data_IF_701336216075
#
_entry.id   IF_701336216075
#
_cell.length_a   1.000
_cell.length_b   1.000
_cell.length_c   1.000
_cell.angle_alpha   90.00
_cell.angle_beta   90.00
_cell.angle_gamma   90.00
#
_symmetry.space_group_name_H-M   'P 1'
#
loop_
_entity.id
_entity.type
_entity.pdbx_description
1 polymer ?
2 branched ?
3 non-polymer ?
4 non-polymer ?
5 water ?
#
# COMPACT_ATOMS: atom_id res chain seq x y z
N UNK A 11 -14.39 -13.92 4.18
CA UNK A 11 -14.79 -13.85 2.67
C UNK A 11 -13.54 -13.80 1.80
N UNK A 12 -13.75 -14.13 0.52
CA UNK A 12 -12.62 -14.10 -0.41
C UNK A 12 -13.12 -13.41 -1.69
N UNK A 13 -12.33 -12.48 -2.20
CA UNK A 13 -12.65 -11.81 -3.47
C UNK A 13 -11.86 -12.59 -4.53
N UNK A 14 -12.61 -13.07 -5.55
CA UNK A 14 -12.05 -14.05 -6.51
C UNK A 14 -12.33 -13.64 -7.90
N UNK A 15 -11.36 -13.95 -8.76
CA UNK A 15 -11.55 -13.79 -10.19
C UNK A 15 -10.77 -14.91 -10.89
N UNK A 16 -10.80 -14.93 -12.21
CA UNK A 16 -10.07 -15.92 -13.02
C UNK A 16 -8.61 -15.79 -12.70
N UNK A 17 -7.82 -16.88 -12.88
CA UNK A 17 -6.36 -16.72 -12.53
C UNK A 17 -5.74 -15.47 -13.18
N UNK A 18 -4.91 -14.86 -12.36
CA UNK A 18 -4.29 -13.65 -12.85
C UNK A 18 -2.78 -13.87 -12.85
N UNK A 19 -2.15 -13.26 -13.84
CA UNK A 19 -0.73 -13.43 -13.97
C UNK A 19 0.06 -12.39 -13.18
N UNK A 20 0.30 -12.69 -11.92
CA UNK A 20 1.15 -11.76 -11.17
C UNK A 20 2.62 -11.99 -11.51
N UNK A 21 3.45 -11.02 -11.14
CA UNK A 21 4.89 -11.28 -11.12
C UNK A 21 5.16 -12.41 -10.11
N UNK A 22 6.38 -13.04 -10.18
CA UNK A 22 6.70 -14.09 -9.22
C UNK A 22 6.60 -13.57 -7.77
N UNK A 23 6.09 -14.38 -6.87
CA UNK A 23 5.89 -13.94 -5.46
C UNK A 23 7.22 -13.60 -4.83
N UNK A 24 8.29 -14.33 -5.13
CA UNK A 24 9.55 -14.02 -4.43
C UNK A 24 9.42 -14.40 -2.94
N UNK A 25 10.29 -13.83 -2.12
CA UNK A 25 10.33 -14.14 -0.70
C UNK A 25 10.18 -12.81 0.07
N UNK A 26 9.46 -12.84 1.18
CA UNK A 26 9.23 -11.61 1.94
C UNK A 26 10.57 -10.97 2.26
N UNK A 27 10.72 -9.70 1.92
CA UNK A 27 11.98 -8.98 2.04
C UNK A 27 11.72 -7.58 2.45
N UNK A 28 12.48 -7.10 3.45
CA UNK A 28 12.42 -5.66 3.85
C UNK A 28 13.85 -5.18 3.95
N UNK A 29 14.19 -4.02 3.39
CA UNK A 29 13.33 -3.12 2.60
C UNK A 29 12.84 -3.85 1.36
N UNK A 30 11.62 -3.58 0.94
CA UNK A 30 11.14 -4.17 -0.31
C UNK A 30 11.52 -3.21 -1.43
N UNK A 31 12.41 -3.70 -2.30
CA UNK A 31 12.94 -2.87 -3.40
C UNK A 31 12.54 -3.36 -4.77
N UNK A 32 12.04 -4.59 -4.80
CA UNK A 32 11.54 -5.23 -6.09
C UNK A 32 12.61 -5.38 -7.15
N UNK A 33 13.85 -5.28 -6.72
CA UNK A 33 14.94 -5.21 -7.74
C UNK A 33 15.27 -6.59 -8.33
N UNK A 34 14.75 -7.64 -7.73
CA UNK A 34 14.92 -9.02 -8.24
C UNK A 34 13.77 -9.43 -9.18
N UNK A 35 12.96 -8.45 -9.55
CA UNK A 35 11.79 -8.66 -10.44
C UNK A 35 10.69 -9.55 -9.86
N UNK A 36 10.71 -9.75 -8.53
CA UNK A 36 9.68 -10.48 -7.80
C UNK A 36 8.91 -9.47 -6.96
N UNK A 37 7.77 -9.95 -6.43
CA UNK A 37 6.98 -9.15 -5.49
C UNK A 37 7.54 -9.17 -4.11
N UNK A 38 8.65 -9.90 -3.87
CA UNK A 38 9.27 -9.89 -2.54
C UNK A 38 8.26 -10.14 -1.42
N UNK A 39 7.35 -11.10 -1.70
CA UNK A 39 6.41 -11.54 -0.69
C UNK A 39 5.12 -10.76 -0.67
N UNK A 40 4.97 -9.68 -1.44
CA UNK A 40 3.71 -8.89 -1.39
C UNK A 40 2.60 -9.49 -2.25
N UNK A 41 1.39 -9.53 -1.70
CA UNK A 41 0.30 -10.13 -2.44
C UNK A 41 -0.99 -9.45 -1.98
N UNK A 42 -2.07 -9.57 -2.75
CA UNK A 42 -3.33 -9.05 -2.24
C UNK A 42 -3.74 -9.83 -1.03
N UNK A 43 -4.29 -9.12 -0.04
CA UNK A 43 -5.11 -9.82 0.95
C UNK A 43 -6.28 -10.55 0.25
N UNK A 44 -6.71 -11.66 0.88
CA UNK A 44 -7.86 -12.42 0.29
C UNK A 44 -9.10 -11.51 0.24
N UNK A 45 -9.18 -10.46 1.07
CA UNK A 45 -10.34 -9.55 1.09
C UNK A 45 -10.17 -8.28 0.25
N UNK A 46 -8.99 -8.11 -0.40
CA UNK A 46 -8.79 -6.94 -1.23
C UNK A 46 -9.89 -6.80 -2.29
N UNK A 47 -10.39 -5.61 -2.41
CA UNK A 47 -11.40 -5.36 -3.51
C UNK A 47 -10.75 -5.40 -4.85
N UNK A 48 -9.44 -5.19 -4.93
CA UNK A 48 -8.71 -5.27 -6.18
C UNK A 48 -7.92 -6.58 -6.15
N UNK A 49 -8.05 -7.37 -7.23
CA UNK A 49 -7.39 -8.68 -7.31
C UNK A 49 -6.68 -8.84 -8.67
N UNK A 50 -6.54 -7.71 -9.36
CA UNK A 50 -5.88 -7.77 -10.66
C UNK A 50 -4.34 -7.86 -10.54
N UNK A 51 -3.66 -7.95 -11.70
CA UNK A 51 -2.28 -8.32 -11.60
C UNK A 51 -1.38 -7.35 -10.87
N UNK A 52 -0.52 -7.93 -10.00
CA UNK A 52 0.55 -7.16 -9.34
C UNK A 52 1.76 -7.51 -10.18
N UNK A 53 2.32 -6.53 -10.81
CA UNK A 53 3.55 -6.73 -11.66
C UNK A 53 4.65 -5.81 -11.23
N UNK A 54 5.86 -6.05 -11.75
CA UNK A 54 6.96 -5.15 -11.44
C UNK A 54 7.23 -4.30 -12.67
N UNK A 55 7.14 -3.00 -12.47
CA UNK A 55 7.22 -1.99 -13.54
C UNK A 55 8.27 -1.03 -13.16
N UNK A 56 8.91 -0.39 -14.13
CA UNK A 56 9.73 0.77 -13.75
C UNK A 56 8.93 1.98 -13.31
N UNK A 57 9.36 2.60 -12.22
CA UNK A 57 8.78 3.84 -11.71
C UNK A 57 9.95 4.72 -11.31
N UNK A 58 10.07 5.85 -11.99
CA UNK A 58 11.05 6.83 -11.55
C UNK A 58 12.45 6.19 -11.46
N UNK A 59 12.77 5.44 -12.52
CA UNK A 59 14.06 4.77 -12.70
C UNK A 59 14.33 3.60 -11.81
N UNK A 60 13.34 3.06 -11.07
CA UNK A 60 13.59 1.90 -10.22
C UNK A 60 12.45 0.89 -10.39
N UNK A 61 12.71 -0.41 -10.22
CA UNK A 61 11.63 -1.41 -10.29
C UNK A 61 10.71 -1.26 -9.08
N UNK A 62 9.39 -1.30 -9.38
CA UNK A 62 8.38 -1.04 -8.28
C UNK A 62 7.26 -2.04 -8.50
N UNK A 63 6.59 -2.42 -7.44
CA UNK A 63 5.35 -3.27 -7.58
C UNK A 63 4.19 -2.35 -7.98
N UNK A 64 3.30 -2.84 -8.85
CA UNK A 64 2.31 -1.94 -9.49
C UNK A 64 1.02 -2.69 -9.79
N UNK A 65 -0.04 -1.91 -9.83
CA UNK A 65 -1.36 -2.44 -10.21
C UNK A 65 -2.17 -1.31 -10.78
N UNK A 66 -3.25 -1.76 -11.43
CA UNK A 66 -4.22 -0.79 -12.03
C UNK A 66 -5.48 -0.76 -11.14
N UNK A 67 -6.06 0.43 -11.03
CA UNK A 67 -7.32 0.51 -10.32
C UNK A 67 -8.17 1.65 -10.86
N UNK A 68 -9.45 1.35 -11.04
CA UNK A 68 -10.49 2.36 -11.34
C UNK A 68 -11.61 2.10 -10.30
N UNK A 69 -11.78 3.03 -9.32
CA UNK A 69 -12.80 2.79 -8.32
C UNK A 69 -14.19 2.89 -8.95
N UNK A 70 -15.11 2.12 -8.36
CA UNK A 70 -16.50 2.22 -8.86
C UNK A 70 -17.04 3.62 -8.70
N UNK A 71 -17.91 4.01 -9.66
CA UNK A 71 -18.64 5.26 -9.51
C UNK A 71 -19.64 5.21 -8.38
N UNK A 72 -20.30 4.08 -8.20
CA UNK A 72 -21.18 3.87 -7.04
C UNK A 72 -20.35 3.37 -5.88
N UNK A 73 -20.33 4.18 -4.81
CA UNK A 73 -19.38 3.89 -3.70
C UNK A 73 -19.96 2.91 -2.69
N UNK A 74 -19.27 1.78 -2.43
CA UNK A 74 -19.64 0.87 -1.38
C UNK A 74 -19.81 1.52 -0.03
N UNK A 75 -20.64 0.89 0.82
CA UNK A 75 -20.83 1.46 2.15
C UNK A 75 -19.57 1.26 3.01
N UNK A 76 -18.96 0.09 2.93
CA UNK A 76 -17.71 -0.16 3.64
C UNK A 76 -16.56 0.55 2.89
N UNK A 77 -15.83 1.41 3.60
CA UNK A 77 -14.81 2.32 2.98
C UNK A 77 -13.56 1.59 2.43
N UNK A 78 -13.42 0.33 2.75
CA UNK A 78 -12.29 -0.46 2.22
C UNK A 78 -12.73 -1.48 1.22
N UNK A 79 -14.06 -1.63 1.04
CA UNK A 79 -14.47 -2.68 0.13
C UNK A 79 -13.86 -2.61 -1.29
N UNK A 80 -13.70 -1.42 -1.87
CA UNK A 80 -13.22 -1.30 -3.24
C UNK A 80 -11.69 -1.12 -3.24
N UNK A 81 -11.09 -1.12 -2.04
CA UNK A 81 -9.66 -0.67 -1.95
C UNK A 81 -8.65 -1.74 -2.29
N UNK A 82 -7.59 -1.35 -3.05
CA UNK A 82 -6.38 -2.20 -3.01
C UNK A 82 -5.91 -2.37 -1.59
N UNK A 83 -5.73 -3.61 -1.18
CA UNK A 83 -5.27 -3.94 0.16
C UNK A 83 -4.16 -5.00 -0.06
N UNK A 84 -2.91 -4.50 0.00
CA UNK A 84 -1.73 -5.33 -0.32
C UNK A 84 -1.05 -5.71 0.99
N UNK A 85 -0.56 -6.93 1.09
CA UNK A 85 -0.05 -7.45 2.39
C UNK A 85 1.25 -8.21 2.13
N UNK A 86 2.17 -8.00 3.07
CA UNK A 86 3.43 -8.81 3.17
C UNK A 86 3.23 -9.79 4.25
N UNK A 87 2.86 -11.02 3.86
CA UNK A 87 2.48 -12.01 4.87
C UNK A 87 3.67 -12.82 5.37
N UNK A 88 3.64 -13.03 6.69
CA UNK A 88 4.62 -13.89 7.36
C UNK A 88 6.06 -13.35 7.25
N UNK A 89 6.18 -12.02 7.11
CA UNK A 89 7.51 -11.42 7.19
C UNK A 89 8.12 -11.54 8.55
N UNK A 90 7.28 -11.48 9.59
CA UNK A 90 7.82 -11.60 10.96
C UNK A 90 8.99 -10.73 11.29
N UNK A 91 8.75 -9.45 11.07
CA UNK A 91 9.77 -8.37 11.27
C UNK A 91 9.50 -7.68 12.58
N UNK A 92 10.35 -6.71 12.90
CA UNK A 92 10.17 -5.85 14.11
C UNK A 92 10.61 -4.50 13.70
N UNK A 93 10.10 -3.46 14.39
CA UNK A 93 10.48 -2.08 14.02
C UNK A 93 11.91 -1.71 14.51
N UNK A 94 12.43 -2.44 15.50
CA UNK A 94 13.73 -2.04 16.03
C UNK A 94 13.72 -0.64 16.56
N UNK A 95 14.80 0.12 16.27
CA UNK A 95 14.77 1.48 16.77
C UNK A 95 14.29 2.51 15.79
N UNK A 96 13.51 2.05 14.82
CA UNK A 96 12.96 2.96 13.81
C UNK A 96 11.67 3.60 14.27
N UNK A 97 11.53 4.88 14.00
CA UNK A 97 10.37 5.63 14.35
C UNK A 97 9.22 5.44 13.30
N UNK A 98 9.64 5.20 12.05
CA UNK A 98 8.69 5.23 10.96
C UNK A 98 8.73 3.97 10.12
N UNK A 99 7.58 3.71 9.48
CA UNK A 99 7.61 2.92 8.26
C UNK A 99 7.29 3.88 7.12
N UNK A 100 8.00 3.68 6.02
CA UNK A 100 7.90 4.65 4.89
C UNK A 100 7.98 3.89 3.56
N UNK A 101 7.44 4.52 2.54
CA UNK A 101 7.62 3.98 1.19
C UNK A 101 7.39 5.04 0.20
N UNK A 102 7.91 4.77 -1.01
CA UNK A 102 7.57 5.60 -2.18
C UNK A 102 6.28 5.08 -2.81
N UNK A 103 5.37 6.00 -3.05
CA UNK A 103 4.08 5.68 -3.65
C UNK A 103 3.91 6.58 -4.84
N UNK A 104 3.59 5.97 -6.01
CA UNK A 104 3.43 6.74 -7.21
C UNK A 104 2.08 6.56 -7.81
N UNK A 105 1.58 7.61 -8.41
CA UNK A 105 0.32 7.54 -9.21
C UNK A 105 0.57 7.91 -10.62
N UNK A 106 -0.11 7.22 -11.53
CA UNK A 106 -0.18 7.64 -12.98
C UNK A 106 -1.67 7.61 -13.30
N UNK A 107 -2.39 8.70 -13.02
CA UNK A 107 -3.86 8.66 -13.29
C UNK A 107 -4.18 8.78 -14.74
N UNK A 108 -5.21 8.05 -15.15
CA UNK A 108 -5.90 8.45 -16.38
C UNK A 108 -7.03 9.42 -16.05
N UNK A 109 -7.52 9.42 -14.80
CA UNK A 109 -8.57 10.34 -14.39
C UNK A 109 -8.31 10.61 -12.89
N UNK A 110 -8.26 11.89 -12.55
CA UNK A 110 -8.15 12.27 -11.14
C UNK A 110 -8.47 13.74 -10.97
N UNK A 111 -9.64 14.00 -10.42
CA UNK A 111 -10.02 15.43 -10.28
C UNK A 111 -10.79 15.71 -9.02
N UNK A 112 -11.30 14.69 -8.32
CA UNK A 112 -12.11 15.06 -7.13
C UNK A 112 -12.03 13.95 -6.10
N UNK A 113 -12.40 14.29 -4.85
CA UNK A 113 -12.16 13.35 -3.78
C UNK A 113 -10.69 13.20 -3.47
N UNK A 114 -10.42 12.07 -2.84
CA UNK A 114 -9.08 11.83 -2.34
C UNK A 114 -8.77 10.34 -2.24
N UNK A 115 -7.49 10.01 -2.01
CA UNK A 115 -7.09 8.62 -1.64
C UNK A 115 -6.70 8.68 -0.19
N UNK A 116 -7.11 7.67 0.62
CA UNK A 116 -6.70 7.61 2.03
C UNK A 116 -5.88 6.39 2.20
N UNK A 117 -4.60 6.58 2.53
CA UNK A 117 -3.68 5.42 2.62
C UNK A 117 -3.50 5.06 4.09
N UNK A 118 -3.80 3.82 4.42
CA UNK A 118 -3.64 3.30 5.80
C UNK A 118 -2.60 2.19 5.85
N UNK A 119 -1.97 2.11 7.02
CA UNK A 119 -0.98 1.07 7.36
C UNK A 119 -1.41 0.28 8.56
N UNK A 120 -1.32 -1.06 8.44
CA UNK A 120 -1.54 -1.88 9.61
C UNK A 120 -0.55 -3.02 9.66
N UNK A 121 -0.53 -3.64 10.84
CA UNK A 121 0.34 -4.82 11.02
C UNK A 121 -0.49 -5.90 11.69
N UNK A 122 0.07 -7.11 11.70
CA UNK A 122 -0.57 -8.23 12.42
C UNK A 122 0.42 -8.77 13.46
N UNK A 123 0.39 -8.19 14.66
CA UNK A 123 1.35 -8.69 15.69
C UNK A 123 0.59 -9.84 16.41
N UNK A 124 1.26 -11.03 16.51
CA UNK A 124 0.58 -12.10 17.27
C UNK A 124 0.35 -11.78 18.70
N UNK A 125 1.11 -10.85 19.29
CA UNK A 125 0.91 -10.50 20.69
C UNK A 125 -0.21 -9.51 20.91
N UNK A 126 -0.76 -8.95 19.80
CA UNK A 126 -1.76 -7.87 19.89
C UNK A 126 -2.97 -8.19 19.07
N UNK A 127 -3.44 -9.44 19.19
CA UNK A 127 -4.71 -9.79 18.51
C UNK A 127 -4.60 -9.82 16.99
N UNK A 128 -3.36 -9.84 16.43
CA UNK A 128 -3.16 -9.93 14.99
C UNK A 128 -3.67 -8.69 14.25
N UNK A 129 -3.73 -7.55 14.92
CA UNK A 129 -4.08 -6.26 14.22
C UNK A 129 -3.60 -5.11 15.06
N UNK A 130 -2.79 -4.25 14.43
CA UNK A 130 -2.39 -3.01 15.06
C UNK A 130 -2.31 -2.00 13.92
N UNK A 131 -3.08 -0.90 14.02
CA UNK A 131 -3.24 -0.01 12.87
C UNK A 131 -2.64 1.33 13.18
N UNK A 132 -1.81 1.82 12.26
CA UNK A 132 -1.28 3.16 12.46
C UNK A 132 -2.41 4.21 12.43
N UNK A 133 -2.34 5.13 13.39
CA UNK A 133 -3.37 6.15 13.54
C UNK A 133 -3.30 7.13 12.39
N UNK A 134 -2.09 7.35 11.86
CA UNK A 134 -1.89 8.45 10.89
C UNK A 134 -2.22 8.12 9.45
N UNK A 135 -3.52 7.92 9.18
CA UNK A 135 -3.94 7.81 7.76
C UNK A 135 -3.48 9.04 6.96
N UNK A 136 -3.04 8.79 5.73
CA UNK A 136 -2.52 9.86 4.86
C UNK A 136 -3.52 10.10 3.73
N UNK A 137 -4.01 11.37 3.59
CA UNK A 137 -5.00 11.70 2.58
C UNK A 137 -4.30 12.48 1.47
N UNK A 138 -4.54 12.03 0.26
CA UNK A 138 -4.04 12.74 -0.94
C UNK A 138 -5.23 13.26 -1.76
N UNK A 139 -5.47 14.56 -1.74
CA UNK A 139 -6.58 15.14 -2.52
C UNK A 139 -6.27 15.10 -3.99
N UNK A 140 -7.22 14.64 -4.77
CA UNK A 140 -6.93 14.50 -6.19
C UNK A 140 -6.88 15.85 -6.88
N UNK A 141 -7.61 16.82 -6.35
CA UNK A 141 -7.44 18.19 -6.93
C UNK A 141 -5.99 18.79 -6.68
N UNK A 142 -5.24 18.30 -5.68
CA UNK A 142 -3.88 18.80 -5.48
C UNK A 142 -2.97 18.40 -6.68
N UNK A 143 -3.35 17.33 -7.42
CA UNK A 143 -2.34 16.70 -8.28
C UNK A 143 -1.95 17.54 -9.41
N UNK A 144 -2.91 18.25 -9.99
CA UNK A 144 -2.56 18.82 -11.33
C UNK A 144 -1.51 19.91 -11.15
N UNK A 145 -1.40 20.44 -9.95
CA UNK A 145 -0.37 21.41 -9.61
C UNK A 145 0.99 20.82 -9.17
N UNK A 146 1.03 19.51 -8.90
CA UNK A 146 2.26 18.88 -8.49
C UNK A 146 3.14 18.49 -9.66
N UNK A 147 4.44 18.73 -9.50
CA UNK A 147 5.38 18.39 -10.54
C UNK A 147 5.54 16.88 -10.65
N UNK A 148 5.49 16.36 -11.87
CA UNK A 148 5.68 14.94 -12.10
C UNK A 148 7.13 14.53 -12.19
N UNK A 149 7.38 13.23 -12.03
CA UNK A 149 8.70 12.68 -12.31
C UNK A 149 8.93 12.70 -13.88
N UNK A 150 10.18 12.44 -14.28
CA UNK A 150 10.49 12.43 -15.74
C UNK A 150 9.64 11.46 -16.51
N UNK A 151 9.19 10.35 -15.89
CA UNK A 151 8.39 9.36 -16.51
C UNK A 151 6.85 9.51 -16.28
N UNK A 152 6.45 10.71 -15.80
CA UNK A 152 5.08 11.08 -15.77
C UNK A 152 4.24 10.66 -14.58
N UNK A 153 4.95 10.46 -13.47
CA UNK A 153 4.25 9.93 -12.25
C UNK A 153 4.19 11.01 -11.21
N UNK A 154 3.23 10.89 -10.31
CA UNK A 154 3.28 11.77 -9.14
C UNK A 154 3.90 10.94 -8.01
N UNK A 155 4.98 11.44 -7.42
CA UNK A 155 5.82 10.73 -6.45
C UNK A 155 5.57 11.24 -5.05
N UNK A 156 5.01 10.35 -4.19
CA UNK A 156 4.92 10.65 -2.76
C UNK A 156 5.84 9.75 -2.01
N UNK A 157 6.42 10.28 -0.92
CA UNK A 157 7.09 9.47 0.04
C UNK A 157 6.22 9.49 1.29
N UNK A 158 5.59 8.37 1.64
CA UNK A 158 4.57 8.34 2.68
C UNK A 158 5.23 7.86 3.96
N UNK A 159 4.92 8.53 5.10
CA UNK A 159 5.56 8.14 6.41
C UNK A 159 4.43 7.87 7.41
N UNK A 160 4.70 6.83 8.24
CA UNK A 160 3.79 6.51 9.39
C UNK A 160 4.60 6.49 10.65
N UNK A 161 4.21 7.34 11.61
CA UNK A 161 4.80 7.37 12.94
C UNK A 161 4.34 6.16 13.77
N UNK A 162 5.27 5.21 13.96
CA UNK A 162 4.92 3.92 14.60
C UNK A 162 4.64 4.04 16.10
N UNK A 163 4.83 5.25 16.63
CA UNK A 163 4.45 5.47 18.04
C UNK A 163 2.98 5.94 18.15
N UNK A 164 2.29 6.07 17.02
CA UNK A 164 0.90 6.47 16.98
C UNK A 164 0.09 5.32 16.37
N UNK A 165 -0.40 4.47 17.27
CA UNK A 165 -1.12 3.25 16.89
C UNK A 165 -2.44 3.24 17.60
N UNK A 166 -3.47 2.76 16.90
CA UNK A 166 -4.84 2.80 17.49
C UNK A 166 -5.03 1.82 18.66
N UNK A 167 -6.09 2.13 19.44
CA UNK A 167 -6.55 1.19 20.45
C UNK A 167 -5.60 0.98 21.64
N UNK A 168 -4.77 1.94 21.87
CA UNK A 168 -3.77 1.91 22.92
C UNK A 168 -2.69 0.88 22.76
N UNK A 169 -2.62 0.25 21.57
CA UNK A 169 -1.63 -0.79 21.31
C UNK A 169 -0.26 -0.20 21.07
N UNK A 170 0.76 -0.85 21.65
CA UNK A 170 2.11 -0.27 21.51
C UNK A 170 3.00 -1.27 20.77
N UNK A 171 3.68 -0.79 19.70
CA UNK A 171 4.66 -1.62 19.01
C UNK A 171 6.02 -1.29 19.62
N UNK A 172 6.54 -2.23 20.37
CA UNK A 172 7.87 -2.02 20.97
C UNK A 172 8.92 -2.38 19.94
N UNK A 173 10.19 -2.07 20.28
CA UNK A 173 11.23 -2.47 19.36
C UNK A 173 11.24 -3.96 18.94
N UNK A 174 10.80 -4.80 19.88
CA UNK A 174 10.88 -6.24 19.72
C UNK A 174 9.56 -6.91 19.43
N UNK A 175 8.49 -6.14 19.27
CA UNK A 175 7.18 -6.70 18.99
C UNK A 175 7.17 -7.33 17.60
N UNK A 176 6.90 -8.66 17.50
CA UNK A 176 6.83 -9.33 16.23
C UNK A 176 5.63 -8.85 15.42
N UNK A 177 5.92 -8.40 14.19
CA UNK A 177 4.94 -7.96 13.23
C UNK A 177 4.89 -9.05 12.15
N UNK A 178 3.86 -9.91 12.21
CA UNK A 178 3.85 -11.05 11.30
C UNK A 178 3.59 -10.64 9.86
N UNK A 179 2.62 -9.75 9.68
CA UNK A 179 2.26 -9.20 8.37
C UNK A 179 2.29 -7.70 8.42
N UNK A 180 2.48 -7.09 7.23
CA UNK A 180 2.32 -5.62 7.06
C UNK A 180 1.24 -5.46 5.98
N UNK A 181 0.32 -4.56 6.21
CA UNK A 181 -0.77 -4.27 5.26
C UNK A 181 -0.82 -2.83 4.87
N UNK A 182 -0.96 -2.55 3.57
CA UNK A 182 -1.17 -1.14 3.10
C UNK A 182 -2.49 -1.10 2.33
N UNK A 183 -3.31 -0.13 2.66
CA UNK A 183 -4.66 -0.03 2.02
C UNK A 183 -4.71 1.31 1.35
N UNK A 184 -5.12 1.38 0.08
CA UNK A 184 -5.29 2.68 -0.57
C UNK A 184 -6.80 2.86 -0.83
N UNK A 185 -7.46 3.47 0.12
CA UNK A 185 -8.97 3.55 0.08
C UNK A 185 -9.40 4.75 -0.78
N UNK A 186 -10.56 4.55 -1.39
CA UNK A 186 -11.21 5.62 -2.14
C UNK A 186 -12.01 6.56 -1.25
N UNK A 187 -11.57 7.79 -1.29
CA UNK A 187 -12.23 8.89 -0.58
C UNK A 187 -13.19 9.66 -1.49
N UNK A 188 -14.31 9.01 -1.85
CA UNK A 188 -15.28 9.58 -2.77
C UNK A 188 -14.64 10.15 -4.03
N UNK A 189 -13.69 9.39 -4.55
CA UNK A 189 -12.85 9.95 -5.63
C UNK A 189 -13.31 9.53 -7.04
N UNK A 190 -12.72 10.15 -8.07
CA UNK A 190 -12.85 9.57 -9.45
C UNK A 190 -11.54 9.00 -9.97
N UNK A 191 -10.70 8.47 -9.07
CA UNK A 191 -9.43 7.98 -9.58
C UNK A 191 -9.56 6.79 -10.51
N UNK A 192 -8.79 6.84 -11.59
CA UNK A 192 -8.52 5.67 -12.40
C UNK A 192 -7.08 5.78 -12.85
N UNK A 193 -6.36 4.64 -12.85
CA UNK A 193 -5.00 4.71 -13.37
C UNK A 193 -4.13 3.70 -12.65
N UNK A 194 -2.84 3.94 -12.65
CA UNK A 194 -1.88 2.93 -12.18
C UNK A 194 -1.28 3.49 -10.85
N UNK A 195 -1.04 2.52 -9.96
CA UNK A 195 -0.39 2.83 -8.71
C UNK A 195 0.85 1.99 -8.58
N UNK A 196 1.84 2.49 -7.85
CA UNK A 196 3.09 1.80 -7.65
C UNK A 196 3.65 2.01 -6.24
N UNK A 197 4.31 0.97 -5.69
CA UNK A 197 4.98 1.12 -4.41
C UNK A 197 6.45 0.73 -4.60
N UNK A 198 7.36 1.39 -3.85
CA UNK A 198 8.77 0.95 -3.86
C UNK A 198 9.39 1.32 -2.57
N UNK A 199 10.50 0.65 -2.26
CA UNK A 199 11.33 0.99 -1.11
C UNK A 199 10.51 1.02 0.19
N UNK A 200 9.79 -0.06 0.37
CA UNK A 200 8.96 -0.18 1.60
C UNK A 200 9.91 -0.55 2.71
N UNK A 201 9.98 0.30 3.78
CA UNK A 201 11.05 0.08 4.75
C UNK A 201 10.75 0.75 6.06
N UNK A 202 11.44 0.30 7.10
CA UNK A 202 11.44 1.11 8.36
C UNK A 202 12.52 2.13 8.25
N UNK A 203 12.33 3.27 8.88
CA UNK A 203 13.46 4.24 8.96
C UNK A 203 13.32 5.01 10.25
#
# INVERSE_FOLDING_TARGET
MRGSHHHHHHRAVVEAPVEHAPIGKATLPSTFEDSTRQGWAWDATSGVQSALTIKDANESKAISWEVKYPEVKPVDGWASAPRIMLGNVNTTRGNNKYLTFDFYLKPTQASKGSLTISLAFAPPSLGFWAQATGDVNIPLSSLSKMKKTTDGLYHFQVKYDLDKINDGKVLTANTVLRDITIVVADGNSDFAGTMYLDNIRFE
#
